data_IF_055439689989
#
_entry.id   IF_055439689989
#
_cell.length_a   1.000
_cell.length_b   1.000
_cell.length_c   1.000
_cell.angle_alpha   90.00
_cell.angle_beta   90.00
_cell.angle_gamma   90.00
#
_symmetry.space_group_name_H-M   'P 1'
#
loop_
_entity.id
_entity.type
_entity.pdbx_description
1 polymer ?
#
# COMPACT_ATOMS: atom_id res chain seq x y z
N UNK A 1 -16.82 -27.22 -40.99
CA UNK A 1 -16.38 -25.94 -41.93
C UNK A 1 -17.51 -25.07 -41.24
N UNK A 2 -17.18 -23.60 -40.71
CA UNK A 2 -17.73 -23.13 -40.11
C UNK A 2 -16.59 -21.51 -40.42
N UNK A 3 -16.83 -21.01 -41.23
CA UNK A 3 -16.48 -19.69 -41.50
C UNK A 3 -16.97 -18.28 -40.56
N UNK A 4 -16.03 -17.95 -40.02
CA UNK A 4 -15.83 -16.96 -39.15
C UNK A 4 -16.08 -15.35 -39.93
N UNK A 5 -17.20 -14.83 -40.45
CA UNK A 5 -17.19 -13.91 -41.29
C UNK A 5 -17.78 -12.41 -39.50
N UNK A 6 -16.31 -12.48 -39.49
CA UNK A 6 -16.16 -11.05 -39.28
C UNK A 6 -15.19 -9.94 -40.59
N UNK A 7 -16.07 -8.97 -40.28
CA UNK A 7 -15.79 -8.25 -41.23
C UNK A 7 -13.68 -7.67 -41.41
N UNK A 8 -13.62 -7.58 -43.02
CA UNK A 8 -12.66 -7.00 -42.88
C UNK A 8 -12.51 -5.53 -43.23
N UNK A 9 -12.61 -4.76 -42.44
CA UNK A 9 -12.36 -3.34 -42.16
C UNK A 9 -10.52 -2.63 -42.74
N UNK A 10 -10.61 -2.38 -44.44
CA UNK A 10 -9.86 -2.18 -44.29
C UNK A 10 -9.43 -0.26 -43.95
N UNK A 11 -9.21 -0.39 -42.97
CA UNK A 11 -9.06 0.76 -42.20
C UNK A 11 -7.34 0.76 -41.84
N UNK A 12 -6.86 1.53 -42.27
CA UNK A 12 -5.00 1.22 -42.37
C UNK A 12 -4.94 1.51 -40.93
N UNK A 13 -4.37 0.77 -39.54
CA UNK A 13 -4.48 0.68 -37.97
C UNK A 13 -3.02 1.99 -38.03
N UNK A 14 -3.67 3.09 -37.90
CA UNK A 14 -2.10 4.30 -37.43
C UNK A 14 -1.97 3.46 -35.90
N UNK A 15 -0.91 3.24 -36.35
CA UNK A 15 0.09 2.67 -35.07
C UNK A 15 -0.11 4.03 -34.75
N UNK A 16 -0.59 3.67 -32.92
CA UNK A 16 -0.58 5.19 -31.85
C UNK A 16 0.95 4.94 -31.56
N UNK A 17 1.82 6.30 -31.97
CA UNK A 17 3.06 6.50 -31.60
C UNK A 17 3.76 6.76 -30.27
N UNK A 18 2.51 7.42 -30.00
CA UNK A 18 2.55 7.16 -28.35
C UNK A 18 1.97 6.87 -27.45
N UNK A 19 1.80 5.29 -27.76
CA UNK A 19 1.09 4.49 -27.31
C UNK A 19 2.41 4.27 -25.51
N UNK A 20 3.17 4.04 -26.24
CA UNK A 20 4.46 3.71 -25.27
C UNK A 20 4.59 4.75 -24.27
N UNK A 21 4.61 5.99 -24.80
CA UNK A 21 4.50 7.24 -23.43
C UNK A 21 3.47 7.06 -22.75
N UNK A 22 2.26 6.69 -23.30
CA UNK A 22 1.08 6.71 -22.58
C UNK A 22 1.47 5.12 -21.89
N UNK A 23 1.67 4.35 -21.91
CA UNK A 23 1.97 3.30 -21.04
C UNK A 23 2.75 3.80 -19.73
N UNK A 24 4.16 4.69 -20.17
CA UNK A 24 4.75 4.36 -18.92
C UNK A 24 4.28 5.79 -18.55
N UNK A 25 3.41 7.03 -18.44
CA UNK A 25 3.07 7.69 -17.44
C UNK A 25 1.04 7.52 -17.41
N UNK A 26 0.57 6.11 -17.61
CA UNK A 26 -0.59 5.55 -17.25
C UNK A 26 -0.20 4.28 -16.53
N UNK A 27 0.56 3.56 -16.72
CA UNK A 27 1.45 3.03 -15.60
C UNK A 27 1.67 3.18 -14.64
N UNK A 28 1.67 3.84 -13.91
CA UNK A 28 2.52 4.06 -12.61
C UNK A 28 1.97 2.69 -11.49
N UNK A 29 2.65 1.59 -11.45
CA UNK A 29 2.12 0.68 -11.00
C UNK A 29 0.37 0.32 -10.64
N UNK A 30 -0.06 -0.83 -11.92
CA UNK A 30 -0.91 -1.19 -11.94
C UNK A 30 -0.86 -2.85 -12.07
N UNK A 31 -0.53 -3.21 -11.19
CA UNK A 31 0.32 -4.81 -10.24
C UNK A 31 -1.24 -5.44 -10.26
N UNK A 32 -1.83 -6.23 -10.59
CA UNK A 32 -3.11 -6.49 -10.67
C UNK A 32 -2.94 -7.69 -9.52
N UNK A 33 -2.99 -8.00 -8.08
CA UNK A 33 -2.95 -8.93 -7.21
C UNK A 33 -4.05 -9.74 -7.00
N UNK A 34 -4.22 -11.32 -7.08
CA UNK A 34 -5.45 -11.86 -7.03
C UNK A 34 -5.48 -12.08 -5.22
N UNK A 35 -5.55 -11.79 -4.62
CA UNK A 35 -6.31 -11.98 -3.16
C UNK A 35 -7.82 -12.35 -2.72
N UNK A 36 -7.66 -13.68 -2.23
CA UNK A 36 -8.86 -14.32 -1.82
C UNK A 36 -9.44 -12.97 -0.96
N UNK A 37 -11.07 -13.03 -1.29
CA UNK A 37 -11.78 -12.49 -0.76
C UNK A 37 -12.20 -12.21 0.56
N UNK A 38 -12.15 -13.10 1.39
CA UNK A 38 -12.63 -13.39 2.84
C UNK A 38 -11.03 -12.99 3.62
N UNK A 39 -9.83 -13.42 3.19
CA UNK A 39 -8.45 -12.69 4.08
C UNK A 39 -8.24 -11.24 3.57
N UNK A 40 -8.88 -10.57 2.44
CA UNK A 40 -9.15 -9.19 2.39
C UNK A 40 -10.03 -8.76 3.36
N UNK A 41 -11.33 -9.18 3.37
CA UNK A 41 -12.16 -8.41 4.47
C UNK A 41 -11.68 -8.98 5.93
N UNK A 42 -11.16 -9.82 6.12
CA UNK A 42 -10.47 -10.15 7.36
C UNK A 42 -9.48 -9.12 7.91
N UNK A 43 -8.51 -8.68 7.14
CA UNK A 43 -7.11 -7.52 7.22
C UNK A 43 -7.95 -6.14 7.09
N UNK A 44 -9.08 -5.95 6.38
CA UNK A 44 -9.59 -4.49 6.41
C UNK A 44 -10.68 -4.27 7.73
N UNK A 45 -11.11 -5.18 8.24
CA UNK A 45 -11.63 -5.64 9.52
C UNK A 45 -10.79 -5.11 10.90
N UNK A 46 -9.56 -5.68 10.88
CA UNK A 46 -8.02 -5.81 11.87
C UNK A 46 -7.99 -3.71 12.11
N UNK A 47 -7.84 -3.51 10.50
CA UNK A 47 -7.52 -2.18 10.24
C UNK A 47 -8.58 -0.90 10.23
N UNK A 48 -10.16 -1.60 10.15
CA UNK A 48 -11.05 -0.78 10.64
C UNK A 48 -11.05 -0.12 11.87
N UNK A 49 -10.87 -2.03 12.76
CA UNK A 49 -11.32 -1.61 14.25
C UNK A 49 -9.96 -0.65 15.32
N UNK A 50 -8.49 -0.83 14.71
CA UNK A 50 -7.35 0.39 14.80
C UNK A 50 -7.64 1.60 14.68
N UNK A 51 -8.34 1.97 13.23
CA UNK A 51 -8.40 3.35 12.41
C UNK A 51 -9.69 3.88 13.22
N UNK A 52 -10.85 3.64 14.50
CA UNK A 52 -11.85 4.14 14.60
C UNK A 52 -12.68 4.48 13.63
N UNK A 53 -12.45 3.23 12.73
CA UNK A 53 -13.43 2.86 11.94
C UNK A 53 -13.98 3.87 10.44
N UNK A 54 -12.66 4.68 10.39
CA UNK A 54 -12.05 4.68 9.11
C UNK A 54 -11.90 3.79 8.18
N UNK A 55 -13.27 4.25 7.52
CA UNK A 55 -12.99 3.25 6.40
C UNK A 55 -12.08 3.85 5.17
N UNK A 56 -11.64 4.47 4.18
CA UNK A 56 -11.01 5.08 3.54
C UNK A 56 -9.10 4.51 4.29
N UNK A 57 -9.02 5.30 5.18
CA UNK A 57 -8.18 4.68 5.70
C UNK A 57 -7.58 2.85 5.80
N UNK A 58 -8.55 2.47 6.48
CA UNK A 58 -8.60 1.16 6.66
C UNK A 58 -8.28 0.15 5.54
N UNK A 59 -8.87 0.86 3.91
CA UNK A 59 -8.98 -0.01 2.95
C UNK A 59 -7.60 0.24 2.09
N UNK A 60 -6.99 1.42 2.29
CA UNK A 60 -5.75 2.01 2.05
C UNK A 60 -4.84 1.12 2.52
N UNK A 61 -4.92 1.22 3.49
CA UNK A 61 -3.79 0.28 4.53
C UNK A 61 -3.97 -1.07 4.52
N UNK A 62 -4.75 -1.61 4.00
CA UNK A 62 -5.38 -3.10 3.37
C UNK A 62 -4.86 -3.29 2.12
N UNK A 63 -4.75 -2.74 0.67
CA UNK A 63 -4.52 -2.40 0.16
C UNK A 63 -2.79 -2.12 -0.04
N UNK A 64 -2.39 -1.42 0.78
CA UNK A 64 -0.40 -1.30 0.56
C UNK A 64 0.14 -2.53 1.61
N UNK A 65 -0.93 -3.31 2.68
CA UNK A 65 0.03 -4.46 2.74
C UNK A 65 -0.15 -5.48 1.99
N UNK A 66 -1.10 -5.86 1.76
CA UNK A 66 -0.90 -6.85 0.26
C UNK A 66 -0.14 -6.38 -0.98
N UNK A 67 0.40 -5.62 -1.09
CA UNK A 67 1.03 -5.14 -2.01
C UNK A 67 2.78 -5.59 -1.74
N UNK A 68 2.56 -4.93 -0.04
CA UNK A 68 3.96 -5.37 0.52
C UNK A 68 3.93 -6.94 0.70
N UNK A 69 3.10 -7.46 0.67
CA UNK A 69 2.94 -8.69 1.24
C UNK A 69 3.35 -9.51 -0.05
N UNK A 70 3.26 -9.14 -1.17
CA UNK A 70 3.64 -9.52 -2.61
C UNK A 70 5.02 -9.47 -3.14
N UNK A 71 5.50 -8.20 -2.84
CA UNK A 71 6.56 -7.49 -2.87
C UNK A 71 7.57 -8.36 -2.21
N UNK A 72 7.49 -8.75 -0.91
CA UNK A 72 8.21 -9.41 0.12
C UNK A 72 8.40 -11.04 0.41
N UNK A 73 7.42 -11.34 -0.54
CA UNK A 73 6.82 -12.96 -0.08
C UNK A 73 5.86 -13.16 1.05
N UNK A 74 5.54 -12.63 1.48
CA UNK A 74 5.26 -12.59 3.37
C UNK A 74 3.64 -12.85 3.05
N UNK A 75 3.04 -14.02 4.13
CA UNK A 75 1.95 -14.02 4.12
C UNK A 75 1.12 -12.85 5.10
N UNK A 76 0.08 -12.29 4.30
CA UNK A 76 -0.21 -11.24 5.00
C UNK A 76 -1.00 -11.70 6.51
N UNK A 77 -2.07 -13.00 6.35
CA UNK A 77 -2.79 -13.18 7.76
C UNK A 77 -2.01 -13.42 8.61
N UNK A 78 -0.77 -14.20 8.60
CA UNK A 78 0.39 -14.13 9.29
C UNK A 78 0.73 -12.80 10.10
N UNK A 79 1.12 -12.19 9.02
CA UNK A 79 1.57 -10.83 9.73
C UNK A 79 0.39 -10.09 10.65
N UNK A 80 -1.13 -9.76 10.04
CA UNK A 80 -1.90 -9.40 10.65
C UNK A 80 -2.36 -9.91 12.31
N UNK A 81 -2.07 -11.52 12.63
CA UNK A 81 -1.68 -12.39 13.51
C UNK A 81 -0.65 -11.90 14.78
N UNK A 82 0.30 -11.47 14.11
CA UNK A 82 1.10 -11.10 14.96
C UNK A 82 1.13 -9.50 15.69
N UNK A 83 0.50 -8.72 14.67
CA UNK A 83 0.50 -7.24 15.16
C UNK A 83 -0.90 -7.33 15.29
N UNK A 84 -2.02 -8.16 15.79
CA UNK A 84 -2.95 -8.40 16.87
C UNK A 84 -2.72 -8.20 18.35
N UNK A 85 -1.52 -8.51 18.69
CA UNK A 85 -1.29 -8.45 20.17
C UNK A 85 -0.28 -6.77 20.29
N UNK A 86 0.09 -6.20 19.37
CA UNK A 86 0.73 -5.25 19.81
C UNK A 86 0.14 -3.75 19.56
N UNK A 87 0.91 -2.89 20.31
CA UNK A 87 0.08 -1.36 20.48
C UNK A 87 -0.43 -0.53 18.97
N UNK A 88 -0.98 0.29 19.10
CA UNK A 88 -1.13 1.44 18.31
C UNK A 88 -0.15 1.98 17.36
N UNK A 89 0.82 2.06 18.54
CA UNK A 89 2.35 2.77 17.94
C UNK A 89 3.21 1.57 17.64
N UNK A 90 3.28 0.54 17.83
CA UNK A 90 4.18 -0.97 17.32
C UNK A 90 3.52 -0.72 16.01
N UNK A 91 2.20 -1.18 15.49
CA UNK A 91 1.91 -1.15 14.40
C UNK A 91 2.35 -0.50 13.58
N UNK A 92 2.20 1.08 14.24
CA UNK A 92 2.70 2.39 13.01
C UNK A 92 4.13 2.05 12.86
N UNK A 93 5.14 2.20 13.69
CA UNK A 93 6.36 1.86 13.71
C UNK A 93 6.49 0.88 12.40
N UNK A 94 5.93 -0.52 12.84
CA UNK A 94 6.32 -1.64 11.56
C UNK A 94 5.27 -1.22 10.41
N UNK A 95 4.39 -0.47 10.21
CA UNK A 95 3.92 -0.50 8.66
C UNK A 95 5.08 0.64 8.23
N UNK A 96 5.51 1.68 9.15
CA UNK A 96 6.53 2.37 8.15
C UNK A 96 7.47 2.12 7.81
N UNK A 97 8.38 1.30 8.50
CA UNK A 97 9.62 0.47 8.34
C UNK A 97 9.21 -0.65 7.11
N UNK A 98 8.20 -1.25 7.12
CA UNK A 98 7.93 -2.15 6.21
C UNK A 98 7.54 -1.00 4.89
N UNK A 99 6.75 -0.38 4.60
CA UNK A 99 6.69 0.24 3.61
C UNK A 99 8.36 1.46 3.01
N UNK A 100 8.77 1.80 4.16
CA UNK A 100 10.02 2.26 3.80
C UNK A 100 11.17 1.22 3.12
N UNK A 101 10.94 -0.46 3.25
CA UNK A 101 11.57 -1.45 2.56
C UNK A 101 11.40 -1.28 0.62
N UNK A 102 9.95 -1.57 0.74
CA UNK A 102 9.48 -1.32 -0.67
C UNK A 102 9.41 -0.39 -1.40
N UNK A 103 9.55 0.63 -0.91
CA UNK A 103 9.39 1.91 -1.99
C UNK A 103 10.87 2.31 -2.41
N UNK A 104 10.75 3.15 -3.49
CA UNK A 104 11.66 3.83 -4.04
C UNK A 104 12.73 4.57 -3.06
N UNK A 105 14.51 4.69 -3.34
CA UNK A 105 14.91 5.16 -2.24
C UNK A 105 15.12 6.87 -2.40
N UNK A 106 14.11 7.07 -2.57
CA UNK A 106 13.94 8.95 -3.05
C UNK A 106 13.91 9.34 -1.69
N UNK A 107 13.33 9.14 -0.25
CA UNK A 107 13.14 9.47 1.16
C UNK A 107 12.61 8.39 2.38
N UNK A 108 13.24 8.65 3.09
CA UNK A 108 12.28 8.05 4.32
C UNK A 108 10.84 8.61 4.89
N UNK A 109 9.97 7.65 5.37
CA UNK A 109 8.99 8.33 6.25
C UNK A 109 9.46 7.70 7.59
N UNK A 110 9.31 9.02 8.44
CA UNK A 110 9.60 9.08 9.92
C UNK A 110 8.27 9.08 10.38
N UNK A 111 7.86 9.17 11.98
CA UNK A 111 6.76 9.10 12.50
C UNK A 111 7.30 10.14 13.51
N UNK A 112 6.51 10.71 14.38
CA UNK A 112 6.53 11.59 15.22
C UNK A 112 6.73 11.31 16.81
N UNK A 113 7.59 10.98 17.50
CA UNK A 113 7.16 10.82 18.86
C UNK A 113 7.05 11.84 19.74
N UNK A 114 6.18 11.61 20.44
CA UNK A 114 6.30 12.98 21.72
C UNK A 114 7.30 12.31 22.65
N UNK A 115 8.69 13.11 22.68
CA UNK A 115 9.88 13.48 23.19
C UNK A 115 9.52 13.88 24.77
N UNK A 116 9.12 13.65 26.14
CA UNK A 116 9.27 14.31 26.72
C UNK A 116 10.50 14.80 27.56
N UNK A 117 10.93 16.16 27.33
CA UNK A 117 11.60 17.01 27.14
C UNK A 117 12.52 16.07 28.44
N UNK A 118 13.87 16.14 28.81
CA UNK A 118 14.80 15.80 30.03
C UNK A 118 14.33 17.11 30.97
N UNK A 119 13.85 16.90 32.49
CA UNK A 119 13.52 17.85 32.86
C UNK A 119 14.92 19.10 33.19
N UNK A 120 16.00 18.45 33.23
CA UNK A 120 17.07 19.40 33.52
C UNK A 120 17.30 20.33 32.24
N UNK A 121 16.54 19.90 30.99
CA UNK A 121 16.88 20.57 29.96
C UNK A 121 15.93 21.83 29.45
N UNK A 122 14.47 21.75 30.62
CA UNK A 122 13.03 22.75 30.27
C UNK A 122 13.61 23.39 31.04
N UNK A 123 14.59 24.02 32.16
CA UNK A 123 15.13 24.85 32.82
C UNK A 123 15.74 26.39 32.08
N UNK A 124 16.15 25.41 30.78
CA UNK A 124 17.17 26.33 29.50
C UNK A 124 15.73 27.01 28.86
N UNK A 125 15.03 27.23 28.29
CA UNK A 125 14.33 27.49 27.78
C UNK A 125 12.75 28.42 28.11
N UNK A 126 13.51 28.58 29.45
CA UNK A 126 12.34 30.01 29.83
C UNK A 126 13.29 31.24 30.26
N UNK A 127 13.44 31.95 29.18
CA UNK A 127 14.13 33.20 29.48
C UNK A 127 13.63 33.91 28.46
#
# INVERSE_FOLDING_TARGET
>A
MSNNLYASTNVGQTVDKKLGTRKFFNGHYVQSINIDPSEHQAVKSFFLTKTNNDEETANTLTDSLFEIGVIQEINVMELIDRLQTETIDDIQITLIAMINNVRKKTSVLGFSTNRTPNPVVLRNIVE
#
